data_IF_651131960584
#
_entry.id   IF_651131960584
#
_cell.length_a   1.000
_cell.length_b   1.000
_cell.length_c   1.000
_cell.angle_alpha   90.00
_cell.angle_beta   90.00
_cell.angle_gamma   90.00
#
_symmetry.space_group_name_H-M   'P 1'
#
loop_
_entity.id
_entity.type
_entity.pdbx_description
1 polymer ?
#
# COMPACT_ATOMS: atom_id res chain seq x y z
N UNK A 1 12.39 2.39 -13.74
CA UNK A 1 11.73 3.36 -13.39
C UNK A 1 10.51 3.30 -12.81
N UNK A 2 10.60 3.76 -11.36
CA UNK A 2 10.07 3.69 -10.19
C UNK A 2 8.87 4.50 -10.18
N UNK A 3 7.57 4.10 -9.92
CA UNK A 3 6.19 4.61 -9.96
C UNK A 3 5.93 4.22 -8.92
N UNK A 4 4.99 5.00 -7.99
CA UNK A 4 4.07 4.76 -7.15
C UNK A 4 3.13 4.46 -7.99
N UNK A 5 2.45 3.19 -7.04
CA UNK A 5 1.19 2.77 -8.12
C UNK A 5 0.07 2.60 -7.10
N UNK A 6 0.14 2.61 -5.56
CA UNK A 6 -0.75 2.79 -4.84
C UNK A 6 -0.31 3.63 -3.37
N UNK A 7 -0.86 4.14 -2.97
CA UNK A 7 -1.31 4.53 -1.33
C UNK A 7 -1.68 3.97 -0.52
N UNK A 8 -1.79 3.00 0.62
CA UNK A 8 -2.60 2.37 1.18
C UNK A 8 -2.93 3.10 2.70
N UNK A 9 -3.77 3.37 2.59
CA UNK A 9 -4.76 3.98 4.11
C UNK A 9 -5.61 2.81 4.82
N UNK A 10 -5.02 2.12 6.11
CA UNK A 10 -5.73 1.67 7.11
C UNK A 10 -6.68 2.42 7.35
N UNK A 11 -7.72 2.06 8.01
CA UNK A 11 -8.95 2.64 8.82
C UNK A 11 -10.27 1.70 9.11
N UNK A 12 -10.96 2.25 10.21
CA UNK A 12 -11.87 0.86 10.91
C UNK A 12 -13.04 0.93 10.15
N UNK A 13 -13.20 1.62 9.37
CA UNK A 13 -14.32 1.69 8.27
C UNK A 13 -13.69 2.57 7.35
N UNK A 14 -13.47 1.59 6.85
CA UNK A 14 -12.37 1.95 4.80
C UNK A 14 -13.71 2.73 4.00
N UNK A 15 -15.01 2.14 3.88
CA UNK A 15 -15.90 2.57 3.20
C UNK A 15 -16.12 4.75 3.03
N UNK A 16 -16.48 4.59 4.68
CA UNK A 16 -16.44 5.70 5.42
C UNK A 16 -15.43 7.18 4.84
N UNK A 17 -14.07 6.30 4.80
CA UNK A 17 -13.24 7.06 5.03
C UNK A 17 -12.63 7.77 3.23
N UNK A 18 -13.04 6.16 2.94
CA UNK A 18 -12.98 6.74 1.07
C UNK A 18 -14.19 7.63 0.56
N UNK A 19 -15.47 7.98 1.39
CA UNK A 19 -16.13 8.82 0.90
C UNK A 19 -15.95 10.20 1.17
N UNK A 20 -15.00 10.37 2.07
CA UNK A 20 -14.31 11.52 2.43
C UNK A 20 -13.84 12.32 1.15
N UNK A 21 -13.26 11.13 0.75
CA UNK A 21 -12.35 11.23 -0.93
C UNK A 21 -13.17 12.09 -1.85
N UNK A 22 -14.13 10.99 -2.26
CA UNK A 22 -15.67 11.89 -3.18
C UNK A 22 -15.78 13.39 -2.93
N UNK A 23 -16.17 13.67 -1.68
CA UNK A 23 -16.28 14.95 -1.24
C UNK A 23 -15.14 16.34 -1.84
N UNK A 24 -13.89 15.69 -1.64
CA UNK A 24 -12.85 16.66 -1.79
C UNK A 24 -12.73 17.16 -3.18
N UNK A 25 -13.22 16.30 -3.95
CA UNK A 25 -12.68 15.84 -5.92
C UNK A 25 -14.37 16.34 -6.43
N UNK A 26 -15.27 16.98 -5.67
CA UNK A 26 -17.06 17.24 -5.94
C UNK A 26 -17.56 15.79 -6.43
N UNK A 27 -17.44 14.93 -6.54
CA UNK A 27 -17.72 13.78 -6.84
C UNK A 27 -17.41 13.18 -7.95
N UNK A 28 -16.00 13.94 -8.61
CA UNK A 28 -15.57 13.17 -10.04
C UNK A 28 -14.74 12.03 -9.57
N UNK A 29 -14.15 12.10 -8.12
CA UNK A 29 -13.25 10.96 -7.86
C UNK A 29 -13.92 9.42 -7.76
N UNK A 30 -14.56 8.71 -8.16
CA UNK A 30 -14.93 7.75 -7.61
C UNK A 30 -14.62 6.78 -6.99
N UNK A 31 -15.30 6.13 -5.82
CA UNK A 31 -14.61 5.12 -5.24
C UNK A 31 -14.87 3.63 -6.01
N UNK A 32 -14.25 3.11 -5.97
CA UNK A 32 -14.77 1.76 -6.64
C UNK A 32 -14.36 1.01 -5.70
N UNK A 33 -15.45 -0.41 -5.55
CA UNK A 33 -15.08 -1.58 -4.72
C UNK A 33 -13.84 -2.10 -5.10
N UNK A 34 -13.13 -2.96 -4.28
CA UNK A 34 -11.96 -3.44 -4.89
C UNK A 34 -12.39 -5.07 -4.29
N UNK A 35 -11.21 -5.96 -3.65
CA UNK A 35 -11.64 -7.17 -3.19
C UNK A 35 -11.79 -7.26 -1.51
N UNK A 36 -11.85 -8.24 -0.96
CA UNK A 36 -12.04 -8.24 0.60
C UNK A 36 -11.73 -7.30 1.55
N UNK A 37 -13.28 -6.06 1.32
CA UNK A 37 -13.52 -5.05 2.40
C UNK A 37 -12.64 -3.88 1.64
N UNK A 38 -11.98 -4.04 0.16
CA UNK A 38 -11.47 -2.71 0.17
C UNK A 38 -11.81 -1.90 -0.64
N UNK A 39 -11.50 -0.72 -0.45
CA UNK A 39 -12.07 0.52 -1.57
C UNK A 39 -10.98 1.28 -2.40
N UNK A 40 -11.33 1.49 -3.58
CA UNK A 40 -10.10 2.14 -4.46
C UNK A 40 -10.44 3.55 -5.06
N UNK A 41 -9.84 4.50 -4.92
CA UNK A 41 -9.83 5.72 -5.83
C UNK A 41 -9.05 5.85 -6.56
N UNK A 42 -9.03 6.03 -7.74
CA UNK A 42 -7.82 6.48 -8.88
C UNK A 42 -7.78 7.64 -9.06
N UNK A 43 -6.24 7.85 -8.98
CA UNK A 43 -6.05 9.19 -8.86
C UNK A 43 -4.67 9.24 -10.43
N UNK A 44 -5.15 9.75 -11.51
CA UNK A 44 -4.01 9.27 -12.52
C UNK A 44 -3.24 8.12 -12.59
N UNK A 45 -2.14 7.65 -12.46
CA UNK A 45 -1.41 6.93 -12.36
C UNK A 45 -1.31 6.14 -11.04
N UNK A 46 -1.88 6.49 -9.57
CA UNK A 46 -1.70 6.03 -8.61
C UNK A 46 -2.93 5.74 -7.94
N UNK A 47 -3.39 4.77 -7.26
CA UNK A 47 -4.09 4.68 -6.52
C UNK A 47 -4.35 4.26 -4.80
N UNK A 48 -5.66 5.54 -4.71
CA UNK A 48 -5.24 5.36 -2.76
C UNK A 48 -6.37 4.38 -3.05
N UNK A 49 -5.83 2.87 -1.83
CA UNK A 49 -6.58 1.77 -1.39
C UNK A 49 -7.28 1.79 0.16
N UNK A 50 -8.23 1.69 0.53
CA UNK A 50 -8.58 2.04 1.51
C UNK A 50 -8.79 0.13 2.09
N UNK A 51 -8.04 0.24 3.49
CA UNK A 51 -8.46 -1.43 3.38
C UNK A 51 -8.90 -1.25 5.30
N UNK A 52 -9.00 -2.21 6.08
CA UNK A 52 -8.99 -2.39 7.46
C UNK A 52 -8.00 -2.60 7.59
N UNK A 53 -7.47 -2.40 9.44
CA UNK A 53 -6.25 -2.75 9.70
C UNK A 53 -5.84 -3.91 9.93
N UNK A 54 -6.66 -5.08 9.31
CA UNK A 54 -6.70 -6.42 9.84
C UNK A 54 -6.63 -7.11 8.34
N UNK A 55 -6.95 -6.45 7.26
CA UNK A 55 -6.41 -6.23 5.75
C UNK A 55 -5.29 -6.04 5.36
N UNK A 56 -4.98 -5.02 5.54
CA UNK A 56 -3.61 -4.40 5.94
C UNK A 56 -2.09 -5.27 6.38
N UNK A 57 -2.29 -5.69 7.69
CA UNK A 57 -1.80 -6.77 8.54
C UNK A 57 -1.42 -7.79 7.48
N UNK A 58 -2.63 -8.45 6.76
CA UNK A 58 -2.30 -9.34 5.91
C UNK A 58 -1.78 -9.61 4.84
N UNK A 59 -1.80 -8.29 4.47
CA UNK A 59 -1.16 -8.15 3.31
C UNK A 59 0.36 -7.47 3.00
N UNK A 60 0.54 -6.41 4.69
CA UNK A 60 2.00 -6.14 4.34
C UNK A 60 2.57 -6.62 5.80
N UNK A 61 2.13 -7.47 6.77
CA UNK A 61 2.45 -7.51 8.04
C UNK A 61 2.26 -6.96 8.68
N UNK A 62 2.99 -6.47 10.17
CA UNK A 62 2.61 -6.13 10.97
C UNK A 62 2.65 -4.00 10.49
N UNK A 63 1.69 -3.30 10.51
CA UNK A 63 1.60 -2.07 10.06
C UNK A 63 1.40 -1.61 11.66
N UNK A 64 2.11 -0.07 11.47
CA UNK A 64 1.82 0.87 12.47
C UNK A 64 0.56 1.36 12.42
N UNK A 65 -0.39 1.47 14.19
CA UNK A 65 -1.85 1.82 14.13
C UNK A 65 -1.62 3.29 13.62
N UNK A 66 -2.43 4.19 13.66
CA UNK A 66 -2.57 5.38 13.79
C UNK A 66 -2.72 5.64 15.79
N UNK A 67 -2.67 6.81 16.09
CA UNK A 67 -3.21 7.12 17.58
C UNK A 67 -4.50 6.35 17.92
N UNK A 68 -5.07 6.35 18.41
CA UNK A 68 -6.34 5.48 19.16
C UNK A 68 -6.58 5.04 17.79
N UNK A 69 -6.18 4.02 16.87
CA UNK A 69 -6.58 3.52 15.82
C UNK A 69 -7.15 4.36 14.72
N UNK A 70 -6.69 5.17 14.31
CA UNK A 70 -6.84 6.04 13.46
C UNK A 70 -6.87 6.06 12.59
N UNK A 71 -7.25 6.33 11.27
CA UNK A 71 -6.76 6.37 9.44
C UNK A 71 -5.56 6.08 9.49
N UNK A 72 -5.07 5.73 8.98
CA UNK A 72 -2.94 5.95 8.62
C UNK A 72 -2.74 5.24 7.61
N UNK A 73 -1.64 5.99 6.95
CA UNK A 73 -0.78 5.49 5.78
C UNK A 73 0.11 4.41 5.71
N UNK A 74 -0.33 3.10 5.52
CA UNK A 74 0.32 2.29 6.61
C UNK A 74 1.20 1.94 5.08
N UNK A 75 0.99 2.07 3.56
CA UNK A 75 1.60 1.22 2.68
C UNK A 75 1.99 2.04 1.51
N UNK A 76 3.17 1.85 0.76
CA UNK A 76 3.26 1.97 -0.99
C UNK A 76 3.38 1.25 -1.65
N UNK A 77 3.24 1.23 -2.71
CA UNK A 77 3.40 0.00 -4.11
C UNK A 77 3.90 0.79 -4.99
N UNK A 78 5.05 0.33 -5.62
CA UNK A 78 5.85 0.51 -6.47
C UNK A 78 5.97 -0.39 -7.46
N UNK A 79 5.83 0.12 -8.72
CA UNK A 79 6.27 -0.76 -10.07
C UNK A 79 8.05 -0.52 -10.19
N UNK A 80 8.60 -1.33 -10.30
CA UNK A 80 9.70 -1.44 -10.81
C UNK A 80 9.65 -2.56 -12.40
N UNK A 81 10.56 -2.31 -12.95
CA UNK A 81 10.81 -2.91 -14.43
C UNK A 81 11.52 -4.52 -14.77
N UNK A 82 11.80 -4.61 -13.42
CA UNK A 82 12.70 -6.03 -12.66
C UNK A 82 12.52 -6.12 -11.73
N UNK A 83 12.01 -7.09 -11.19
CA UNK A 83 12.01 -7.87 -9.48
C UNK A 83 13.20 -8.43 -8.76
N UNK A 84 14.28 -9.41 -9.85
CA UNK A 84 15.36 -9.73 -9.83
C UNK A 84 16.42 -8.83 -9.19
N UNK A 85 16.21 -7.67 -10.63
CA UNK A 85 17.44 -6.60 -10.32
C UNK A 85 17.22 -5.72 -9.09
N UNK A 86 15.95 -5.78 -8.62
CA UNK A 86 15.53 -4.40 -7.56
C UNK A 86 15.74 -5.72 -6.38
N UNK A 87 15.65 -7.01 -6.23
CA UNK A 87 16.37 -7.77 -5.12
C UNK A 87 17.75 -7.68 -5.17
N UNK A 88 18.62 -7.90 -6.28
CA UNK A 88 20.17 -7.91 -6.62
C UNK A 88 20.87 -6.84 -5.31
N UNK A 89 19.75 -5.37 -6.12
CA UNK A 89 20.25 -4.03 -5.37
C UNK A 89 19.86 -4.35 -3.99
N UNK A 90 18.76 -4.68 -3.45
CA UNK A 90 18.42 -4.79 -1.82
C UNK A 90 19.80 -5.55 -1.60
N UNK A 91 19.81 -6.49 -1.62
CA UNK A 91 20.95 -7.67 -1.23
C UNK A 91 22.46 -7.02 -1.49
N UNK A 92 22.74 -6.04 -2.22
CA UNK A 92 23.71 -5.06 -1.81
C UNK A 92 23.87 -4.28 -0.99
N UNK A 93 22.47 -3.57 -1.44
CA UNK A 93 22.87 -2.45 -0.06
C UNK A 93 22.47 -2.81 0.93
N UNK A 94 22.62 -3.99 1.63
CA UNK A 94 22.13 -4.76 2.94
C UNK A 94 20.87 -4.24 3.48
N UNK A 95 19.69 -3.57 2.46
CA UNK A 95 18.54 -4.00 2.81
C UNK A 95 17.87 -4.69 3.46
N UNK A 96 16.85 -4.51 4.60
CA UNK A 96 16.14 -5.94 5.10
C UNK A 96 14.85 -5.89 4.59
N UNK A 97 14.95 -7.19 3.67
CA UNK A 97 13.30 -6.94 3.09
C UNK A 97 12.58 -9.08 3.19
N UNK A 98 11.44 -8.95 2.64
CA UNK A 98 11.08 -10.10 2.62
C UNK A 98 10.45 -10.56 1.15
N UNK A 99 11.03 -11.38 0.70
CA UNK A 99 9.70 -11.66 -0.55
C UNK A 99 8.64 -13.08 -0.22
N UNK A 100 7.56 -12.33 -1.06
CA UNK A 100 6.38 -13.61 -1.49
C UNK A 100 6.52 -13.84 -2.63
N UNK A 101 6.68 -15.01 -2.65
CA UNK A 101 7.29 -15.89 -3.96
C UNK A 101 5.80 -16.45 -4.59
N UNK A 102 4.57 -16.34 -3.66
CA UNK A 102 3.13 -16.44 -4.26
C UNK A 102 2.96 -15.37 -5.05
N UNK A 103 2.97 -13.77 -4.45
CA UNK A 103 2.79 -12.84 -5.08
C UNK A 103 3.57 -11.87 -5.76
N UNK A 104 4.32 -12.88 -6.25
CA UNK A 104 5.49 -12.05 -6.80
C UNK A 104 6.09 -10.89 -6.47
N UNK A 105 6.22 -10.80 -5.51
CA UNK A 105 6.59 -9.29 -4.78
C UNK A 105 8.06 -9.08 -3.28
N UNK A 106 8.16 -7.98 -3.80
CA UNK A 106 9.59 -7.68 -2.76
C UNK A 106 8.75 -6.88 -1.57
N UNK A 107 9.21 -6.96 -0.04
CA UNK A 107 8.23 -6.26 0.74
C UNK A 107 9.41 -5.84 1.40
N UNK A 108 9.57 -4.51 2.04
CA UNK A 108 10.33 -3.90 3.49
C UNK A 108 9.23 -3.93 4.02
N UNK A 109 9.63 -4.37 5.63
CA UNK A 109 8.74 -3.86 6.65
C UNK A 109 8.74 -2.38 7.04
N UNK A 110 7.55 -2.22 7.94
CA UNK A 110 7.12 -0.90 8.33
C UNK A 110 8.17 -0.33 9.09
N UNK A 111 8.78 -1.92 10.08
CA UNK A 111 9.52 -1.34 10.99
C UNK A 111 11.18 -0.64 10.04
N UNK A 112 11.51 -1.21 9.15
CA UNK A 112 12.64 -0.83 8.63
C UNK A 112 12.42 0.63 7.46
N UNK A 113 11.42 1.26 7.51
CA UNK A 113 10.83 2.41 6.45
C UNK A 113 10.10 3.09 7.21
N UNK A 114 10.42 3.85 8.57
CA UNK A 114 9.45 4.84 8.98
C UNK A 114 7.77 4.49 8.92
N UNK A 115 7.97 3.35 9.46
CA UNK A 115 6.27 3.06 9.77
C UNK A 115 5.43 3.03 8.97
N UNK A 116 5.86 3.23 7.26
CA UNK A 116 5.30 2.42 5.74
C UNK A 116 6.19 1.53 5.19
N UNK A 117 4.70 0.15 5.16
CA UNK A 117 5.65 -0.77 4.07
C UNK A 117 5.74 -0.94 3.12
N UNK A 118 7.12 -1.00 2.21
CA UNK A 118 7.11 -0.61 0.62
C UNK A 118 7.09 -1.94 0.14
N UNK A 119 6.37 -2.17 -1.22
CA UNK A 119 6.08 -3.50 -1.51
C UNK A 119 6.87 -3.15 -3.25
N UNK A 120 7.22 -3.77 -3.66
CA UNK A 120 7.71 -3.63 -5.22
C UNK A 120 6.95 -4.95 -5.66
N UNK A 121 6.66 -4.57 -7.24
CA UNK A 121 5.89 -5.37 -7.86
C UNK A 121 6.45 -5.27 -9.35
N UNK A 122 6.79 -6.19 -9.88
CA UNK A 122 7.14 -6.07 -11.74
C UNK A 122 5.73 -5.72 -12.35
N UNK A 123 5.96 -4.84 -13.08
CA UNK A 123 5.02 -3.99 -14.38
C UNK A 123 4.86 -4.70 -15.19
#
# INVERSE_FOLDING_TARGET
MTDITAVIIAAPEPLATAGLYERLFDGEAVIQPGGEGEYRLSAGKTTLLFVDPARAKALYGPVAQGDNGTERMVGLEFAVTSLPRTEDHFRRALLAYQTDGQRRRLLIPSGEAFNVALVFRER
#
